data_IF_338588786240
#
_entry.id   IF_338588786240
#
_cell.length_a   1.000
_cell.length_b   1.000
_cell.length_c   1.000
_cell.angle_alpha   90.00
_cell.angle_beta   90.00
_cell.angle_gamma   90.00
#
_symmetry.space_group_name_H-M   'P 1'
#
loop_
_entity.id
_entity.type
_entity.pdbx_description
1 polymer ?
#
# COMPACT_ATOMS: atom_id res chain seq x y z
N UNK A 1 -22.76 11.91 -7.28
CA UNK A 1 -23.02 10.39 -6.37
C UNK A 1 -21.48 9.89 -7.09
N UNK A 2 -20.78 9.84 -7.93
CA UNK A 2 -19.55 9.53 -7.78
C UNK A 2 -18.48 9.89 -7.42
N UNK A 3 -18.52 11.19 -6.95
CA UNK A 3 -17.92 11.91 -5.96
C UNK A 3 -17.57 10.88 -4.86
N UNK A 4 -18.74 11.25 -4.05
CA UNK A 4 -19.18 10.46 -3.05
C UNK A 4 -18.47 9.31 -2.93
N UNK A 5 -18.71 8.55 -3.37
CA UNK A 5 -17.93 7.13 -3.40
C UNK A 5 -16.47 7.31 -3.41
N UNK A 6 -16.05 7.97 -3.94
CA UNK A 6 -14.80 8.18 -4.63
C UNK A 6 -14.00 8.75 -2.91
N UNK A 7 -14.69 9.77 -2.24
CA UNK A 7 -14.21 9.94 -1.10
C UNK A 7 -14.93 9.09 0.13
N UNK A 8 -15.51 8.18 -0.31
CA UNK A 8 -16.06 6.89 0.26
C UNK A 8 -14.19 6.02 1.32
N UNK A 9 -13.60 6.09 0.15
CA UNK A 9 -11.74 5.22 0.12
C UNK A 9 -11.71 5.98 1.72
N UNK A 10 -11.29 7.47 1.62
CA UNK A 10 -10.76 7.99 2.70
C UNK A 10 -10.72 8.11 3.85
N UNK A 11 -11.91 7.83 4.52
CA UNK A 11 -12.36 7.14 5.98
C UNK A 11 -10.95 5.72 5.78
N UNK A 12 -11.94 4.89 5.19
CA UNK A 12 -11.47 3.65 5.44
C UNK A 12 -9.52 3.62 5.47
N UNK A 13 -9.16 4.47 4.89
CA UNK A 13 -7.83 4.52 4.40
C UNK A 13 -7.03 5.10 5.81
N UNK A 14 -8.01 6.31 6.08
CA UNK A 14 -7.65 6.80 7.81
C UNK A 14 -7.59 5.65 8.68
N UNK A 15 -8.63 5.28 8.69
CA UNK A 15 -8.98 4.11 9.88
C UNK A 15 -8.27 2.89 9.83
N UNK A 16 -7.22 2.63 8.65
CA UNK A 16 -6.72 1.67 8.75
C UNK A 16 -5.16 2.28 8.76
N UNK A 17 -4.84 3.39 8.76
CA UNK A 17 -3.52 3.48 9.09
C UNK A 17 -3.32 3.80 10.56
N UNK A 18 -4.48 4.25 10.79
CA UNK A 18 -4.46 4.42 12.47
C UNK A 18 -4.48 2.82 13.59
N UNK A 19 -5.27 2.41 12.87
CA UNK A 19 -5.13 0.42 13.32
C UNK A 19 -4.15 0.07 13.45
N UNK A 20 -3.26 0.36 11.93
CA UNK A 20 -1.79 -0.45 11.47
C UNK A 20 -0.67 0.50 12.50
N UNK A 21 -0.88 1.37 13.08
CA UNK A 21 0.14 2.26 13.74
C UNK A 21 -0.42 1.84 15.64
N UNK A 22 -1.60 1.63 15.78
CA UNK A 22 -1.78 1.24 17.47
C UNK A 22 -1.79 -0.73 17.76
N UNK A 23 -2.27 -1.02 16.89
CA UNK A 23 -2.49 -2.39 16.74
C UNK A 23 -1.33 -2.87 15.68
N UNK A 24 -0.34 -3.31 16.32
CA UNK A 24 0.68 -4.52 15.86
C UNK A 24 0.83 -4.71 14.14
N UNK A 25 0.50 -3.74 13.83
CA UNK A 25 1.08 -3.98 12.27
C UNK A 25 0.12 -4.43 11.21
N UNK A 26 -0.87 -5.01 11.93
CA UNK A 26 -2.44 -6.06 11.08
C UNK A 26 -3.33 -5.38 11.12
N UNK A 27 -3.92 -4.93 9.26
CA UNK A 27 -4.93 -4.41 8.87
C UNK A 27 -5.98 -5.26 9.48
N UNK A 28 -6.81 -4.99 9.88
CA UNK A 28 -8.15 -5.67 10.29
C UNK A 28 -8.89 -6.51 8.67
N UNK A 29 -9.39 -7.80 8.76
CA UNK A 29 -9.61 -7.67 7.02
C UNK A 29 -11.48 -7.64 6.68
N UNK A 30 -11.91 -7.14 8.10
CA UNK A 30 -13.23 -6.06 7.98
C UNK A 30 -12.88 -4.90 6.95
N UNK A 31 -11.88 -3.94 7.53
CA UNK A 31 -11.97 -2.99 6.70
C UNK A 31 -11.80 -3.32 5.08
N UNK A 32 -10.64 -4.35 4.52
CA UNK A 32 -10.39 -4.48 3.22
C UNK A 32 -11.80 -4.95 2.36
N UNK A 33 -12.84 -5.87 3.52
CA UNK A 33 -13.88 -6.44 3.04
C UNK A 33 -15.02 -5.22 2.48
N UNK A 34 -15.15 -4.17 3.68
CA UNK A 34 -15.93 -2.99 3.28
C UNK A 34 -15.22 -2.56 2.62
N UNK A 35 -14.04 -2.07 2.09
CA UNK A 35 -13.10 -1.73 1.00
C UNK A 35 -13.65 -2.12 -0.39
N UNK A 36 -13.59 -3.65 -0.31
CA UNK A 36 -13.73 -4.09 -1.61
C UNK A 36 -15.57 -4.16 -1.89
N UNK A 37 -16.11 -4.08 -0.73
CA UNK A 37 -17.90 -4.40 -1.57
C UNK A 37 -17.99 -2.77 -1.69
N UNK A 38 -17.82 -1.36 -1.11
CA UNK A 38 -17.37 0.28 -1.59
C UNK A 38 -17.41 0.05 -3.03
N UNK A 39 -15.76 -0.56 -2.92
CA UNK A 39 -15.27 -0.22 -4.56
C UNK A 39 -15.80 -1.10 -5.53
N UNK A 40 -16.55 -2.21 -5.08
CA UNK A 40 -17.09 -3.07 -6.37
C UNK A 40 -18.51 -2.11 -6.90
N UNK A 41 -18.92 -1.93 -5.84
CA UNK A 41 -20.35 -1.44 -5.79
C UNK A 41 -20.16 0.33 -6.69
N UNK A 42 -19.17 0.96 -6.49
CA UNK A 42 -18.85 2.09 -7.32
C UNK A 42 -18.30 1.59 -8.30
N UNK A 43 -17.48 0.88 -9.06
CA UNK A 43 -17.54 0.47 -10.44
C UNK A 43 -18.38 -0.02 -10.99
N UNK A 44 -19.32 -0.74 -10.31
CA UNK A 44 -21.01 -0.92 -11.15
C UNK A 44 -21.96 -0.07 -11.14
N UNK A 45 -21.77 1.09 -10.33
CA UNK A 45 -23.01 2.07 -10.40
C UNK A 45 -22.28 3.30 -11.50
N UNK A 46 -20.62 3.32 -11.63
CA UNK A 46 -20.13 4.36 -12.71
C UNK A 46 -20.54 3.46 -13.98
N UNK A 47 -20.10 2.50 -14.66
CA UNK A 47 -20.27 1.53 -15.42
C UNK A 47 -21.05 0.40 -16.10
N UNK A 48 -22.15 -0.25 -14.83
CA UNK A 48 -22.28 -1.07 -15.06
C UNK A 48 -21.40 -2.55 -14.56
N UNK A 49 -21.98 -3.72 -15.60
CA UNK A 49 -21.60 -4.44 -15.20
C UNK A 49 -19.46 -4.77 -16.59
N UNK A 50 -20.02 -3.90 -16.96
CA UNK A 50 -18.41 -3.90 -18.04
C UNK A 50 -17.22 -3.47 -17.03
N UNK A 51 -17.72 -2.23 -16.53
CA UNK A 51 -16.79 -1.53 -15.49
C UNK A 51 -16.58 -2.37 -14.04
N UNK A 52 -17.67 -3.22 -13.74
CA UNK A 52 -17.04 -4.12 -13.00
C UNK A 52 -16.13 -5.41 -13.21
N UNK A 53 -16.56 -5.69 -14.14
CA UNK A 53 -15.41 -6.90 -14.43
C UNK A 53 -14.07 -6.65 -14.56
N UNK A 54 -13.77 -5.15 -15.36
CA UNK A 54 -12.72 -4.74 -15.47
C UNK A 54 -11.83 -4.27 -13.95
N UNK A 55 -12.47 -3.82 -12.82
CA UNK A 55 -12.41 -3.54 -11.50
C UNK A 55 -11.73 -4.72 -10.94
N UNK A 56 -12.11 -5.67 -11.34
CA UNK A 56 -12.46 -6.98 -10.69
C UNK A 56 -10.77 -7.66 -11.17
N UNK A 57 -11.08 -7.65 -12.70
CA UNK A 57 -9.52 -7.65 -13.19
C UNK A 57 -7.99 -6.86 -12.73
N UNK A 58 -8.47 -5.24 -12.52
CA UNK A 58 -7.51 -4.74 -11.92
C UNK A 58 -7.36 -5.38 -10.30
N UNK A 59 -8.10 -5.80 -9.32
CA UNK A 59 -8.15 -5.98 -8.32
C UNK A 59 -7.07 -7.18 -8.13
N UNK A 60 -7.09 -8.53 -8.80
CA UNK A 60 -6.50 -9.68 -9.06
C UNK A 60 -5.27 -9.32 -9.43
N UNK A 61 -5.11 -8.10 -10.87
CA UNK A 61 -3.64 -7.88 -11.37
C UNK A 61 -3.21 -7.56 -10.37
N UNK A 62 -3.90 -6.36 -9.07
CA UNK A 62 -2.71 -5.92 -8.20
C UNK A 62 -2.60 -6.79 -7.52
N UNK A 63 -3.43 -7.94 -7.09
CA UNK A 63 -3.19 -8.69 -6.05
C UNK A 63 -1.79 -9.74 -6.52
N UNK A 64 -1.60 -9.86 -7.43
CA UNK A 64 -0.61 -11.09 -8.47
C UNK A 64 0.64 -10.32 -8.21
N UNK A 65 0.60 -8.92 -8.76
CA UNK A 65 2.00 -7.74 -9.22
C UNK A 65 2.27 -7.97 -7.39
N UNK A 66 1.43 -7.75 -6.14
CA UNK A 66 2.04 -7.24 -4.89
C UNK A 66 2.60 -8.72 -3.88
N UNK A 67 2.00 -9.92 -4.85
CA UNK A 67 2.22 -11.16 -3.73
C UNK A 67 3.74 -11.52 -4.56
N UNK A 68 3.60 -11.16 -6.01
CA UNK A 68 5.12 -11.36 -7.26
C UNK A 68 6.42 -10.48 -6.99
N UNK A 69 5.85 -9.63 -7.22
CA UNK A 69 6.95 -8.26 -7.15
C UNK A 69 7.18 -7.80 -5.92
N UNK A 70 6.70 -7.16 -4.83
CA UNK A 70 6.73 -6.69 -3.43
C UNK A 70 6.50 -7.83 -2.46
N UNK A 71 6.90 -9.16 -2.57
CA UNK A 71 7.07 -10.20 -2.08
C UNK A 71 8.56 -9.79 -1.04
N UNK A 72 7.90 -9.60 0.42
CA UNK A 72 9.38 -9.45 1.34
C UNK A 72 9.59 -7.80 1.14
N UNK A 73 9.04 -6.98 0.74
CA UNK A 73 9.23 -5.44 0.73
C UNK A 73 7.82 -4.90 1.10
N UNK A 74 6.88 -5.46 0.70
CA UNK A 74 5.44 -4.49 1.93
C UNK A 74 4.67 -6.29 2.88
N UNK A 75 4.08 -5.47 3.49
CA UNK A 75 3.19 -6.46 4.45
C UNK A 75 2.19 -6.83 3.47
N UNK A 76 1.63 -8.09 3.74
CA UNK A 76 0.21 -8.62 3.05
C UNK A 76 -0.82 -7.55 3.35
N UNK A 77 -0.87 -7.12 4.65
CA UNK A 77 -1.97 -5.77 4.32
C UNK A 77 -2.11 -4.86 3.14
N UNK A 78 -0.44 -4.29 2.89
CA UNK A 78 -0.64 -3.05 2.58
C UNK A 78 -0.65 -3.50 0.76
N UNK A 79 -0.43 -4.53 0.52
CA UNK A 79 -0.88 -5.23 -1.22
C UNK A 79 -2.55 -5.04 -0.79
N UNK A 80 -3.02 -5.64 0.16
CA UNK A 80 -4.52 -5.75 -0.35
C UNK A 80 -5.31 -4.23 -0.20
N UNK A 81 -4.84 -3.47 0.26
CA UNK A 81 -5.12 -1.97 0.33
C UNK A 81 -5.01 -1.42 -0.92
N UNK A 82 -3.82 -1.56 -1.35
CA UNK A 82 -3.38 -1.18 -2.52
C UNK A 82 -4.28 -1.66 -3.85
N UNK A 83 -4.48 -2.75 -3.68
CA UNK A 83 -5.48 -3.44 -4.41
C UNK A 83 -6.62 -3.00 -4.31
N UNK A 84 -7.32 -2.72 -3.15
CA UNK A 84 -8.73 -1.74 -3.24
C UNK A 84 -8.59 -0.44 -3.54
N UNK A 85 -7.43 0.06 -3.42
CA UNK A 85 -7.27 1.52 -4.19
C UNK A 85 -7.40 1.49 -5.75
N UNK A 86 -7.06 0.13 -6.42
CA UNK A 86 -6.94 -0.22 -7.59
C UNK A 86 -8.21 -0.61 -8.17
N UNK A 87 -9.10 -0.66 -7.47
CA UNK A 87 -10.68 -0.94 -7.70
C UNK A 87 -11.12 0.74 -8.34
N UNK A 88 -10.68 1.69 -7.30
CA UNK A 88 -11.75 3.49 -7.31
C UNK A 88 -10.66 4.01 -8.37
N UNK A 89 -9.32 3.74 -8.71
CA UNK A 89 -7.84 5.12 -9.45
C UNK A 89 -7.51 3.86 -10.90
N UNK A 90 -7.78 2.91 -10.67
CA UNK A 90 -6.93 2.52 -11.95
C UNK A 90 -5.62 1.68 -11.43
N UNK A 91 -5.28 0.67 -12.55
CA UNK A 91 -3.76 0.36 -12.03
C UNK A 91 -2.38 1.34 -12.43
N UNK A 92 -2.51 2.16 -13.38
CA UNK A 92 -2.06 3.48 -13.32
C UNK A 92 -1.62 4.27 -12.12
N UNK A 93 -2.68 4.74 -11.39
CA UNK A 93 -2.60 5.63 -10.57
C UNK A 93 -2.09 5.03 -9.31
N UNK A 94 -2.52 3.36 -9.06
CA UNK A 94 -2.59 2.61 -7.60
C UNK A 94 -0.96 2.52 -7.62
N UNK A 95 0.01 2.36 -9.17
CA UNK A 95 1.32 2.66 -8.87
C UNK A 95 1.92 3.72 -8.99
N UNK A 96 1.50 4.76 -8.86
CA UNK A 96 1.96 6.13 -8.92
C UNK A 96 2.07 6.05 -7.38
N UNK A 97 0.45 6.20 -6.84
CA UNK A 97 0.35 6.20 -5.13
C UNK A 97 1.74 4.70 -4.02
N UNK A 98 1.61 3.75 -4.60
CA UNK A 98 2.66 2.57 -4.68
C UNK A 98 4.25 3.47 -4.36
N UNK A 99 5.01 3.95 -5.41
CA UNK A 99 5.74 4.91 -5.41
C UNK A 99 6.06 5.64 -5.00
N UNK A 100 4.91 6.68 -4.78
CA UNK A 100 4.84 7.70 -3.81
C UNK A 100 4.94 7.31 -2.59
N UNK A 101 4.55 6.13 -2.07
CA UNK A 101 4.18 5.89 -0.78
C UNK A 101 5.27 5.59 -0.18
N UNK A 102 6.32 4.56 -1.13
CA UNK A 102 8.16 4.45 -1.13
C UNK A 102 8.68 5.57 -0.66
N UNK A 103 8.73 6.32 -1.29
CA UNK A 103 9.67 7.63 -1.79
C UNK A 103 9.15 8.50 -0.12
N UNK A 104 8.17 8.38 0.22
CA UNK A 104 7.26 9.23 1.67
C UNK A 104 8.16 8.44 3.00
N UNK A 105 7.54 7.25 2.82
CA UNK A 105 8.37 6.23 3.62
C UNK A 105 10.12 6.36 3.88
N UNK A 106 10.84 6.14 2.67
CA UNK A 106 11.62 6.22 2.53
C UNK A 106 12.30 7.22 3.51
N UNK A 107 11.87 8.34 3.27
CA UNK A 107 12.23 10.08 3.54
C UNK A 107 11.95 9.64 5.00
N UNK A 108 10.68 9.65 5.26
CA UNK A 108 10.35 9.10 7.15
C UNK A 108 11.63 8.00 7.69
N UNK A 109 11.90 7.21 7.25
CA UNK A 109 12.91 6.24 7.98
C UNK A 109 14.35 6.65 7.81
N UNK A 110 14.62 7.84 7.09
CA UNK A 110 15.78 8.35 6.63
C UNK A 110 15.73 9.74 8.30
N UNK A 111 14.32 10.39 8.05
CA UNK A 111 14.35 11.22 9.27
C UNK A 111 14.47 10.79 10.82
N UNK A 112 13.78 9.44 10.75
CA UNK A 112 12.89 9.03 12.59
C UNK A 112 14.08 8.14 12.76
N UNK A 113 14.65 7.67 11.51
CA UNK A 113 15.43 5.94 12.16
C UNK A 113 16.79 6.15 11.40
N UNK A 114 17.49 7.37 11.45
CA UNK A 114 18.72 7.43 10.81
C UNK A 114 19.88 6.16 11.20
N UNK A 115 19.78 5.81 12.45
CA UNK A 115 21.14 4.91 12.94
C UNK A 115 20.69 3.91 11.94
N UNK A 116 19.31 2.82 11.95
CA UNK A 116 18.91 2.11 11.68
C UNK A 116 19.02 2.44 9.80
N UNK A 117 18.65 2.95 9.58
CA UNK A 117 19.14 3.62 7.87
C UNK A 117 20.46 3.22 7.32
N UNK A 118 21.30 3.63 8.52
CA UNK A 118 22.51 3.89 8.33
C UNK A 118 23.18 2.18 8.81
N UNK A 119 22.89 1.82 9.13
CA UNK A 119 23.09 0.32 9.36
C UNK A 119 22.73 -0.59 8.19
N UNK A 120 21.63 -0.27 7.84
CA UNK A 120 21.10 -0.94 6.28
C UNK A 120 21.64 -0.56 5.59
N UNK A 121 21.92 0.76 5.35
CA UNK A 121 22.74 1.30 3.91
C UNK A 121 24.42 0.26 4.15
N UNK A 122 24.81 0.29 5.07
CA UNK A 122 26.39 -1.02 5.65
C UNK A 122 26.24 -2.20 5.04
N UNK A 123 24.88 -2.67 5.73
CA UNK A 123 24.88 -4.03 5.12
C UNK A 123 24.76 -4.25 3.65
N UNK A 124 23.87 -3.42 2.86
CA UNK A 124 23.89 -3.11 1.09
C UNK A 124 25.41 -2.80 0.64
N UNK A 125 25.63 -2.05 1.21
CA UNK A 125 27.34 -1.87 0.51
C UNK A 125 28.28 -3.54 0.76
N UNK A 126 28.01 -3.78 1.97
CA UNK A 126 28.87 -4.84 2.27
C UNK A 126 28.55 -6.22 1.51
N UNK A 127 27.43 -6.12 1.18
CA UNK A 127 26.73 -7.29 0.12
C UNK A 127 27.20 -6.82 -1.19
N UNK A 128 27.31 -6.05 -1.68
CA UNK A 128 27.56 -5.20 -3.18
C UNK A 128 29.04 -5.83 -3.20
N UNK A 129 29.99 -5.05 -2.20
CA UNK A 129 31.08 -4.93 -2.72
C UNK A 129 32.08 -5.96 -1.93
N UNK A 130 31.59 -6.61 -0.86
CA UNK A 130 32.57 -7.90 -0.27
C UNK A 130 31.96 -9.08 -0.11
N UNK A 131 30.71 -9.46 -0.75
CA UNK A 131 29.95 -10.48 -1.05
C UNK A 131 29.53 -11.76 0.19
N UNK A 132 29.02 -10.47 1.63
CA UNK A 132 28.93 -11.02 2.74
C UNK A 132 27.33 -11.40 2.21
N UNK A 133 27.19 -12.76 2.56
CA UNK A 133 25.60 -12.51 2.83
C UNK A 133 24.96 -12.20 3.95
N UNK A 134 23.83 -10.94 3.24
CA UNK A 134 22.66 -10.60 3.97
C UNK A 134 21.77 -11.54 5.21
N UNK A 135 22.89 -11.54 6.24
CA UNK A 135 21.88 -12.26 7.19
C UNK A 135 20.35 -11.34 7.28
N UNK A 136 19.30 -12.01 6.91
CA UNK A 136 18.00 -11.81 7.09
C UNK A 136 18.08 -11.08 8.72
N UNK A 137 17.63 -9.71 8.41
CA UNK A 137 17.43 -9.41 10.11
C UNK A 137 15.90 -9.56 10.33
N UNK A 138 15.59 -10.16 11.63
CA UNK A 138 14.72 -10.74 12.49
C UNK A 138 13.38 -10.45 11.89
N UNK A 139 12.49 -10.87 11.00
CA UNK A 139 11.05 -10.31 10.61
C UNK A 139 10.45 -9.12 11.63
N UNK A 140 11.15 -8.80 12.96
CA UNK A 140 10.03 -7.95 14.30
C UNK A 140 10.03 -6.46 14.26
N UNK A 141 10.89 -6.12 13.06
CA UNK A 141 10.44 -4.43 12.60
C UNK A 141 9.76 -4.31 11.35
N UNK A 142 8.57 -4.90 11.22
CA UNK A 142 7.96 -4.09 9.90
C UNK A 142 7.59 -2.87 10.17
N UNK A 143 7.56 -1.86 9.50
CA UNK A 143 7.58 -0.86 9.44
C UNK A 143 5.71 -0.51 9.43
N UNK A 144 5.17 0.20 9.93
CA UNK A 144 3.37 0.45 9.34
C UNK A 144 3.65 1.07 7.82
N UNK A 145 3.64 0.58 7.17
CA UNK A 145 3.73 1.52 5.83
C UNK A 145 2.07 1.74 5.08
N UNK A 146 0.76 1.63 5.47
CA UNK A 146 -0.83 2.21 5.48
C UNK A 146 -0.25 3.19 5.83
N UNK A 147 0.46 4.35 6.66
CA UNK A 147 -0.04 5.87 6.96
C UNK A 147 0.66 6.26 5.29
N UNK A 148 1.33 5.85 5.00
CA UNK A 148 2.28 6.35 3.74
C UNK A 148 1.51 6.04 2.83
N UNK A 149 0.65 5.09 2.37
CA UNK A 149 -0.28 5.11 1.36
C UNK A 149 -1.89 5.91 1.41
N UNK A 150 -2.22 6.23 2.78
CA UNK A 150 -3.10 7.19 2.75
C UNK A 150 -2.28 8.74 2.36
N UNK A 151 -0.96 9.17 2.70
CA UNK A 151 -0.88 10.35 2.36
C UNK A 151 -0.48 10.04 1.18
N UNK A 152 -0.02 9.63 0.38
CA UNK A 152 0.45 9.10 -0.74
C UNK A 152 -1.12 9.60 -2.11
N UNK A 153 -2.18 8.44 -1.59
CA UNK A 153 -3.55 8.25 -1.85
C UNK A 153 -4.00 10.16 -2.12
N UNK A 154 -3.55 11.02 -0.64
CA UNK A 154 -4.38 12.18 -0.60
C UNK A 154 -3.46 13.05 -1.39
N UNK A 155 -2.23 13.26 -1.21
CA UNK A 155 -1.69 14.04 -2.30
C UNK A 155 -2.04 13.42 -4.26
N UNK A 156 -1.88 12.67 -4.32
CA UNK A 156 -2.65 12.65 -5.88
C UNK A 156 -4.13 12.80 -6.14
N UNK A 157 -4.67 12.86 -4.85
CA UNK A 157 -6.30 13.56 -5.66
C UNK A 157 -6.61 15.23 -5.14
N UNK A 158 -5.46 15.88 -4.87
CA UNK A 158 -5.11 17.23 -4.77
C UNK A 158 -4.08 17.43 -6.18
N UNK A 159 -3.61 16.94 -6.72
CA UNK A 159 -2.60 17.20 -7.47
C UNK A 159 -3.51 16.70 -9.10
#
# INVERSE_FOLDING_TARGET
>A
MENILYFSLIPILIISSIWDIFRNKKIPNAFIVIGMITGFLYAFLKGGWGNLLLSLAVFFTMIVIGVFILWGLMAAGDVKLLAIISIFVGLGATFKIAFLSFFIGAICFIIFDWKKFSSSLKMIVNFVFYSVPIRLYERKQSVAFSPYITIAYLVLLFI
#
